data_IF_824377116227
#
_entry.id   IF_824377116227
#
_cell.length_a   1.000
_cell.length_b   1.000
_cell.length_c   1.000
_cell.angle_alpha   90.00
_cell.angle_beta   90.00
_cell.angle_gamma   90.00
#
_symmetry.space_group_name_H-M   'P 1'
#
loop_
_entity.id
_entity.type
_entity.pdbx_description
1 polymer ?
#
# COMPACT_ATOMS: atom_id res chain seq x y z
N UNK A 1 24.80 -54.32 28.74
CA UNK A 1 24.57 -53.45 27.21
C UNK A 1 23.22 -52.81 26.98
N UNK A 2 23.56 -51.36 27.06
CA UNK A 2 22.03 -50.16 27.12
C UNK A 2 22.27 -49.45 25.97
N UNK A 3 21.66 -49.43 25.38
CA UNK A 3 21.55 -48.12 24.35
C UNK A 3 21.07 -47.16 24.48
N UNK A 4 21.16 -46.06 25.31
CA UNK A 4 20.57 -44.98 25.51
C UNK A 4 19.93 -44.41 24.13
N UNK A 5 18.99 -44.83 24.15
CA UNK A 5 17.94 -43.73 23.10
C UNK A 5 17.90 -42.27 23.28
N UNK A 6 18.39 -41.77 22.63
CA UNK A 6 18.51 -39.99 22.70
C UNK A 6 17.77 -39.66 21.86
N UNK A 7 16.58 -39.37 23.08
CA UNK A 7 15.39 -39.07 22.16
C UNK A 7 15.72 -37.28 21.80
N UNK A 8 16.14 -37.21 20.56
CA UNK A 8 16.44 -35.69 20.20
C UNK A 8 15.11 -35.29 20.05
N UNK A 9 14.59 -33.92 21.26
CA UNK A 9 13.41 -33.22 20.70
C UNK A 9 13.60 -32.07 19.90
N UNK A 10 13.42 -32.42 18.93
CA UNK A 10 13.43 -31.17 17.51
C UNK A 10 12.12 -30.78 18.15
N UNK A 11 12.30 -29.43 19.04
CA UNK A 11 11.45 -28.36 19.01
C UNK A 11 11.14 -27.73 17.76
N UNK A 12 9.90 -28.37 17.34
CA UNK A 12 9.28 -27.12 16.31
C UNK A 12 9.16 -25.64 17.32
N UNK A 13 9.97 -24.81 16.76
CA UNK A 13 9.64 -23.47 17.40
C UNK A 13 8.97 -23.16 15.95
N UNK A 14 7.75 -22.97 16.15
CA UNK A 14 7.12 -22.32 15.24
C UNK A 14 7.44 -20.95 15.20
N UNK A 15 8.23 -20.68 14.47
CA UNK A 15 8.59 -19.09 13.76
C UNK A 15 7.15 -18.32 13.38
N UNK A 16 7.10 -17.11 14.23
CA UNK A 16 5.89 -16.33 13.53
C UNK A 16 6.40 -15.97 12.39
N UNK A 17 6.16 -16.06 11.40
CA UNK A 17 6.15 -15.77 10.01
C UNK A 17 5.94 -14.24 10.83
N UNK A 18 6.35 -13.17 9.98
CA UNK A 18 5.82 -11.94 9.54
C UNK A 18 4.86 -11.65 9.17
N UNK A 19 3.64 -11.27 9.34
CA UNK A 19 2.53 -11.31 8.71
C UNK A 19 2.55 -10.02 7.34
N UNK A 20 2.82 -10.92 6.22
CA UNK A 20 3.02 -10.45 4.95
C UNK A 20 1.65 -9.50 4.49
N UNK A 21 1.15 -8.59 4.37
CA UNK A 21 -0.07 -7.77 3.97
C UNK A 21 -0.12 -8.43 2.63
N UNK A 22 -1.44 -8.37 2.76
CA UNK A 22 -2.43 -8.43 1.20
C UNK A 22 -2.30 -7.45 0.32
N UNK A 23 -1.96 -7.04 -1.00
CA UNK A 23 -1.97 -6.00 -1.76
C UNK A 23 -3.02 -5.48 -1.87
N UNK A 24 -4.62 -5.89 -1.92
CA UNK A 24 -5.65 -6.03 -2.00
C UNK A 24 -6.30 -5.95 -0.60
N UNK A 25 -7.80 -5.57 -0.26
CA UNK A 25 -8.03 -5.43 0.93
C UNK A 25 -7.38 -4.21 2.74
N UNK A 26 -6.24 -3.84 1.85
CA UNK A 26 -5.45 -3.75 2.75
C UNK A 26 -5.46 -1.73 2.69
N UNK A 27 -5.78 -1.03 3.95
CA UNK A 27 -5.39 0.32 3.88
C UNK A 27 -3.75 0.92 4.08
N UNK A 28 -3.77 1.35 2.47
CA UNK A 28 -2.25 1.87 1.97
C UNK A 28 -2.21 3.71 2.63
N UNK A 29 -1.53 3.66 3.81
CA UNK A 29 -0.78 4.71 3.66
C UNK A 29 -0.03 5.16 3.38
N UNK A 30 0.05 6.39 2.45
CA UNK A 30 1.45 7.26 2.03
C UNK A 30 2.39 7.87 3.09
N UNK A 31 3.56 6.99 2.84
CA UNK A 31 4.70 7.76 3.82
C UNK A 31 5.73 8.15 3.31
N UNK A 32 5.83 8.05 1.70
CA UNK A 32 6.66 8.74 0.59
C UNK A 32 6.17 9.07 -0.57
N UNK A 33 6.53 9.98 -1.02
CA UNK A 33 6.31 10.22 -2.54
C UNK A 33 7.12 10.98 -3.29
N UNK A 34 7.62 10.24 -3.87
CA UNK A 34 8.79 11.03 -5.36
C UNK A 34 9.97 11.46 -4.39
N UNK A 35 10.49 10.64 -3.36
CA UNK A 35 11.69 10.47 -2.43
C UNK A 35 11.52 11.24 -1.26
N UNK A 36 10.41 11.71 -1.05
CA UNK A 36 10.04 12.70 0.31
C UNK A 36 9.02 12.00 1.42
N UNK A 37 9.73 12.24 2.65
CA UNK A 37 8.68 11.77 3.42
C UNK A 37 7.33 12.54 3.29
N UNK A 38 6.08 11.83 4.10
CA UNK A 38 5.12 12.44 3.85
C UNK A 38 4.27 12.09 5.25
N UNK A 39 4.35 13.20 5.91
CA UNK A 39 4.01 13.58 7.43
C UNK A 39 2.64 12.87 7.26
N UNK A 40 2.67 12.33 8.65
CA UNK A 40 1.06 11.75 9.05
C UNK A 40 -0.26 12.71 8.92
N UNK A 41 -0.60 12.64 8.03
CA UNK A 41 -2.41 13.24 8.20
C UNK A 41 -3.36 12.74 9.44
N UNK A 42 -4.44 13.18 8.95
CA UNK A 42 -5.63 12.84 10.14
C UNK A 42 -6.28 12.06 9.06
N UNK A 43 -7.13 10.91 9.36
CA UNK A 43 -7.96 9.80 8.70
C UNK A 43 -9.57 10.78 8.43
N UNK A 44 -10.28 10.31 7.96
CA UNK A 44 -9.79 9.54 6.94
C UNK A 44 -9.55 10.44 5.58
N UNK A 45 -8.65 11.63 5.63
CA UNK A 45 -8.40 12.33 4.71
C UNK A 45 -7.06 12.10 4.21
N UNK A 46 -6.00 11.73 5.26
CA UNK A 46 -4.83 11.34 4.73
C UNK A 46 -4.44 10.80 3.66
N UNK A 47 -3.29 10.86 3.08
CA UNK A 47 -3.32 10.31 1.82
C UNK A 47 -3.07 8.64 1.96
N UNK A 48 -4.10 8.10 1.21
CA UNK A 48 -3.80 6.48 1.33
C UNK A 48 -4.84 6.30 0.35
N UNK A 49 -4.45 4.73 0.00
CA UNK A 49 -5.61 3.98 -0.71
C UNK A 49 -6.07 2.58 -0.35
N UNK A 50 -6.92 1.72 -0.89
CA UNK A 50 -7.61 0.74 -0.70
C UNK A 50 -7.90 -0.04 -2.18
N UNK A 51 -7.32 -0.99 -2.87
CA UNK A 51 -8.21 -2.00 -3.81
C UNK A 51 -9.04 -2.94 -3.04
N UNK A 52 -10.06 -2.44 -3.81
CA UNK A 52 -11.36 -3.70 -3.76
C UNK A 52 -11.46 -4.42 -4.89
N UNK A 53 -10.81 -6.32 -4.75
CA UNK A 53 -10.86 -6.88 -5.53
C UNK A 53 -12.32 -7.52 -6.00
N UNK A 54 -12.99 -7.27 -5.23
CA UNK A 54 -14.70 -7.63 -6.13
C UNK A 54 -15.25 -6.64 -6.98
N UNK A 55 -15.12 -5.61 -6.81
CA UNK A 55 -15.41 -4.81 -7.61
C UNK A 55 -14.36 -3.88 -8.84
N UNK A 56 -13.03 -4.49 -8.34
CA UNK A 56 -11.93 -4.23 -9.05
C UNK A 56 -11.67 -2.32 -9.20
N UNK A 57 -12.22 -1.80 -8.09
CA UNK A 57 -12.38 -0.44 -7.83
C UNK A 57 -10.80 -0.22 -7.13
N UNK A 58 -10.84 0.81 -6.88
CA UNK A 58 -9.65 1.76 -5.42
C UNK A 58 -10.54 2.61 -4.93
N UNK A 59 -10.51 3.08 -4.12
CA UNK A 59 -10.78 4.07 -3.22
C UNK A 59 -9.37 4.58 -2.00
N UNK A 60 -9.77 6.15 -1.86
CA UNK A 60 -8.71 6.65 -1.37
C UNK A 60 -9.00 8.00 -0.75
N UNK A 61 -8.18 8.97 -0.50
CA UNK A 61 -8.15 10.44 -0.25
C UNK A 61 -6.20 10.75 -0.40
N UNK A 62 -6.09 11.94 -0.71
CA UNK A 62 -5.02 12.67 -1.17
C UNK A 62 -4.52 13.65 0.06
N UNK A 63 -5.12 14.03 1.09
CA UNK A 63 -4.94 14.70 1.74
C UNK A 63 -5.88 15.74 2.34
N UNK A 64 -6.97 16.24 1.12
CA UNK A 64 -8.06 16.89 1.27
C UNK A 64 -8.98 15.99 0.79
N UNK A 65 -9.08 15.64 -0.22
CA UNK A 65 -9.98 14.92 -1.29
C UNK A 65 -9.68 13.58 -1.43
N UNK A 66 -11.09 12.91 -1.63
CA UNK A 66 -11.40 11.51 -1.48
C UNK A 66 -11.36 11.23 -3.15
N UNK A 67 -11.19 10.02 -3.42
CA UNK A 67 -11.20 9.54 -4.90
C UNK A 67 -11.45 8.46 -4.99
N UNK A 68 -11.47 8.06 -6.06
CA UNK A 68 -12.61 6.38 -6.31
C UNK A 68 -12.04 6.58 -7.99
N UNK A 69 -11.48 5.03 -8.44
CA UNK A 69 -11.33 4.72 -9.80
C UNK A 69 -11.27 2.81 -9.97
N UNK A 70 -11.04 2.99 -10.93
CA UNK A 70 -10.43 1.34 -11.24
C UNK A 70 -9.36 1.17 -11.18
N UNK A 71 -8.88 -0.01 -11.08
CA UNK A 71 -7.74 -0.64 -11.54
C UNK A 71 -7.29 -2.00 -11.94
N UNK A 72 -6.13 -2.49 -12.56
CA UNK A 72 -5.95 -3.47 -13.14
C UNK A 72 -4.92 -4.45 -12.36
N UNK A 73 -4.80 -5.61 -12.13
CA UNK A 73 -3.68 -6.17 -11.34
C UNK A 73 -3.61 -7.56 -12.36
N UNK A 74 -2.34 -7.90 -12.47
CA UNK A 74 -2.31 -9.11 -12.93
C UNK A 74 -0.67 -9.56 -12.32
N UNK A 75 -0.25 -10.09 -11.16
CA UNK A 75 0.33 -10.55 -10.75
C UNK A 75 1.28 -9.39 -9.62
N UNK A 76 2.36 -8.63 -10.26
CA UNK A 76 2.93 -7.57 -9.69
C UNK A 76 2.21 -6.52 -10.21
N UNK A 77 1.97 -6.73 -11.81
CA UNK A 77 1.28 -5.48 -12.41
C UNK A 77 0.61 -4.63 -12.17
N UNK A 78 0.58 -4.03 -12.10
CA UNK A 78 -0.71 -2.61 -11.16
C UNK A 78 -0.62 -1.88 -11.86
N UNK A 79 -1.90 -1.18 -12.68
CA UNK A 79 -2.34 0.25 -13.03
C UNK A 79 -3.49 0.31 -12.37
N UNK A 80 -3.68 1.53 -12.29
CA UNK A 80 -4.85 2.69 -11.61
C UNK A 80 -5.52 3.10 -13.29
N UNK A 81 -6.70 3.20 -13.38
CA UNK A 81 -7.72 3.88 -14.43
C UNK A 81 -8.10 5.37 -13.87
N UNK A 82 -8.71 5.39 -14.52
CA UNK A 82 -8.99 7.25 -14.04
C UNK A 82 -10.20 7.06 -13.01
N UNK A 83 -9.57 7.67 -12.81
CA UNK A 83 -10.28 8.97 -10.87
C UNK A 83 -10.89 9.61 -10.74
N UNK A 84 -12.02 9.66 -10.38
CA UNK A 84 -12.76 10.94 -9.82
C UNK A 84 -12.76 11.07 -8.81
N UNK A 85 -13.33 12.40 -7.96
CA UNK A 85 -12.72 12.59 -6.45
C UNK A 85 -13.58 13.60 -6.75
N UNK A 86 -13.82 14.33 -5.27
CA UNK A 86 -14.66 15.36 -4.40
C UNK A 86 -13.45 16.81 -4.81
N UNK A 87 -14.36 17.96 -5.47
CA UNK A 87 -13.38 19.07 -5.28
C UNK A 87 -13.30 20.09 -4.17
N UNK A 88 -13.01 19.98 -2.89
CA UNK A 88 -12.65 20.95 -2.26
C UNK A 88 -11.74 21.46 -2.19
N UNK A 89 -11.90 22.86 -1.79
CA UNK A 89 -11.00 23.92 -1.31
C UNK A 89 -9.79 23.67 -0.25
N UNK A 90 -9.24 23.07 -0.15
CA UNK A 90 -8.45 22.85 1.24
C UNK A 90 -7.01 23.95 1.17
N UNK A 91 -7.06 24.58 2.49
CA UNK A 91 -6.22 25.58 2.71
C UNK A 91 -4.64 24.85 2.67
N UNK A 92 -4.34 23.78 2.97
CA UNK A 92 -3.10 23.03 3.14
C UNK A 92 -3.06 21.81 2.09
N UNK A 93 -1.88 21.58 2.07
CA UNK A 93 -1.85 20.05 1.11
C UNK A 93 -2.36 19.78 -0.37
N UNK A 94 -2.52 20.84 -0.80
CA UNK A 94 -3.28 20.49 -2.19
C UNK A 94 -2.13 20.31 -3.33
N UNK A 95 -0.36 20.73 -2.83
CA UNK A 95 0.28 20.12 -3.63
C UNK A 95 0.91 18.75 -3.41
N UNK A 96 0.90 18.11 -2.06
CA UNK A 96 0.75 16.64 -1.86
C UNK A 96 -0.19 15.57 -2.57
N UNK A 97 -1.69 15.96 -2.73
CA UNK A 97 -2.73 15.58 -3.21
C UNK A 97 -2.38 15.73 -4.88
N UNK A 98 -2.29 16.65 -5.35
CA UNK A 98 -1.83 16.34 -6.89
C UNK A 98 -0.59 16.07 -7.09
N UNK A 99 0.21 15.80 -6.67
CA UNK A 99 1.25 15.08 -6.70
C UNK A 99 0.86 13.34 -6.43
N UNK A 100 0.30 13.10 -5.79
CA UNK A 100 -0.12 11.81 -5.52
C UNK A 100 -0.96 11.51 -6.60
N UNK A 101 -2.11 12.31 -6.88
CA UNK A 101 -2.95 11.82 -8.10
C UNK A 101 -2.27 11.62 -9.43
N UNK A 102 -1.05 12.43 -9.45
CA UNK A 102 -0.51 12.32 -10.87
C UNK A 102 0.79 10.74 -10.83
N UNK A 103 1.13 10.62 -9.71
CA UNK A 103 2.07 9.44 -9.46
C UNK A 103 1.33 8.51 -9.79
N UNK A 104 -0.10 8.21 -9.40
CA UNK A 104 -1.08 7.03 -9.26
C UNK A 104 -1.02 6.42 -10.92
N UNK A 105 -1.17 7.63 -11.95
CA UNK A 105 -1.19 6.96 -13.24
C UNK A 105 0.15 6.96 -13.32
N UNK A 106 1.55 6.98 -13.14
CA UNK A 106 2.62 6.59 -12.90
C UNK A 106 2.58 4.87 -12.78
N UNK A 107 2.53 4.66 -12.35
CA UNK A 107 2.56 3.09 -11.65
C UNK A 107 1.90 1.97 -12.85
N UNK A 108 3.07 1.38 -12.86
CA UNK A 108 3.37 -0.08 -13.30
C UNK A 108 3.40 -1.40 -12.61
N UNK A 109 3.52 -1.17 -11.68
CA UNK A 109 4.33 -2.39 -10.61
C UNK A 109 3.76 -2.01 -8.99
N UNK A 110 3.54 -3.31 -8.40
CA UNK A 110 3.58 -2.77 -6.83
C UNK A 110 4.12 -3.98 -6.15
N UNK A 111 5.05 -3.72 -5.33
CA UNK A 111 5.78 -4.73 -4.35
C UNK A 111 5.64 -4.63 -3.07
N UNK A 112 4.94 -5.83 -2.05
CA UNK A 112 4.77 -5.59 -1.03
C UNK A 112 6.48 -6.84 -0.49
N UNK A 113 6.25 -5.60 0.75
CA UNK A 113 7.27 -6.25 1.95
C UNK A 113 7.33 -6.15 3.12
N UNK A 114 6.49 -7.45 3.86
CA UNK A 114 6.10 -7.11 5.25
C UNK A 114 4.58 -6.50 4.86
N UNK A 115 4.76 -5.70 5.56
CA UNK A 115 3.70 -4.40 5.83
C UNK A 115 3.93 -3.19 4.96
N UNK A 116 5.04 -3.18 4.06
CA UNK A 116 5.53 -2.34 3.34
C UNK A 116 4.83 -2.37 2.07
N UNK A 117 5.20 -1.01 1.21
CA UNK A 117 4.45 -1.11 -0.60
C UNK A 117 5.38 -0.30 -1.07
N UNK A 118 5.78 -1.12 -1.82
CA UNK A 118 6.12 0.12 -2.68
C UNK A 118 5.47 0.34 -4.16
N UNK A 119 5.60 1.08 -4.96
CA UNK A 119 4.74 1.11 -6.03
C UNK A 119 5.74 1.76 -7.08
N UNK A 120 5.98 1.15 -8.36
CA UNK A 120 6.89 1.22 -9.46
C UNK A 120 6.67 2.12 -10.84
N UNK A 121 7.08 2.67 -11.26
CA UNK A 121 6.83 3.28 -12.75
C UNK A 121 7.29 2.29 -13.59
N UNK A 122 6.96 2.70 -14.87
CA UNK A 122 7.58 1.48 -15.96
C UNK A 122 9.31 1.37 -16.23
N UNK A 123 9.73 2.38 -15.62
CA UNK A 123 11.53 2.07 -15.52
C UNK A 123 11.78 1.26 -14.32
N UNK A 124 10.96 0.43 -13.56
CA UNK A 124 11.15 0.23 -12.15
C UNK A 124 11.61 0.46 -11.14
N UNK A 125 11.16 2.29 -11.17
CA UNK A 125 11.92 2.89 -10.20
C UNK A 125 10.96 3.32 -9.25
N UNK A 126 10.79 3.13 -7.88
CA UNK A 126 9.69 3.45 -6.72
C UNK A 126 9.22 4.98 -7.16
N UNK A 127 8.00 5.24 -6.91
CA UNK A 127 7.02 6.58 -7.49
C UNK A 127 6.48 6.85 -5.77
N UNK A 128 5.95 5.59 -4.89
CA UNK A 128 5.72 5.93 -3.66
C UNK A 128 5.68 4.81 -2.88
N UNK A 129 5.90 5.07 -1.23
CA UNK A 129 6.04 4.20 -0.82
C UNK A 129 4.57 3.95 0.16
N UNK A 130 4.25 2.89 1.13
CA UNK A 130 2.93 3.22 1.92
C UNK A 130 2.91 2.29 2.86
N UNK A 131 2.64 2.33 4.53
CA UNK A 131 2.69 0.76 4.91
C UNK A 131 0.73 0.64 5.13
N UNK A 132 1.40 -0.75 5.55
CA UNK A 132 -0.27 -1.21 5.97
C UNK A 132 -0.60 -0.80 7.41
N UNK A 133 -2.14 -0.01 7.26
CA UNK A 133 -2.46 0.49 8.87
C UNK A 133 -3.89 -0.94 8.68
N UNK A 134 -4.03 -1.15 10.09
CA UNK A 134 -4.71 -2.34 10.40
C UNK A 134 -6.24 -1.37 10.48
N UNK A 135 -7.13 -1.26 9.88
CA UNK A 135 -8.71 -0.88 10.24
C UNK A 135 -9.13 -1.03 11.78
N UNK A 136 -9.70 -0.02 12.42
CA UNK A 136 -9.95 -0.25 13.21
C UNK A 136 -11.75 0.15 13.38
#
# INVERSE_FOLDING_TARGET
MRAAAALALVGCTALAQPTTASLENTYWKLTELGGQSIAAGRRPQEPHFILHPDTRRVSGAGGCNRFIGSYQLNGDLLTFGQTAGTMMACAEETETEREFFTTLRQVRKARVSGRQLELLDEADRPVARFEAVDPK
#
